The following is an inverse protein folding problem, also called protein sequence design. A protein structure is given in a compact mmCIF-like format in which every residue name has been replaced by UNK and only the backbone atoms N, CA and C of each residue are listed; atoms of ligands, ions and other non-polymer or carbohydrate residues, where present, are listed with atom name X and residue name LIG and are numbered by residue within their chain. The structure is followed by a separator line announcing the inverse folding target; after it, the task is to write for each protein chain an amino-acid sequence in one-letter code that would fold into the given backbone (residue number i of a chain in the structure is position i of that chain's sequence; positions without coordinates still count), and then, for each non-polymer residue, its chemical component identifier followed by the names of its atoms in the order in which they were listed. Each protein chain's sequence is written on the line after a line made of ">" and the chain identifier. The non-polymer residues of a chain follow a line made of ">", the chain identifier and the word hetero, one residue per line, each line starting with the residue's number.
data_IF_504256814968
#
_entry.id   IF_504256814968
#
_cell.length_a   1.000
_cell.length_b   1.000
_cell.length_c   1.000
_cell.angle_alpha   90.00
_cell.angle_beta   90.00
_cell.angle_gamma   90.00
#
_symmetry.space_group_name_H-M   'P 1'
#
loop_
_entity.id
_entity.type
_entity.pdbx_description
1 polymer ?
#
# COMPACT_ATOMS: atom_id res chain seq x y z
N UNK A 1 -2.51 -7.07 0.28
CA UNK A 1 -2.97 -6.78 -1.14
C UNK A 1 -2.26 -5.46 -1.35
N UNK A 2 -2.14 -6.16 -3.02
CA UNK A 2 -1.24 -5.16 -4.17
C UNK A 2 -1.55 -3.45 -4.50
N UNK A 3 -2.88 -3.60 -4.06
CA UNK A 3 -3.55 -1.83 -3.87
C UNK A 3 -2.53 -0.75 -3.39
N UNK A 4 -1.60 -1.13 -2.00
CA UNK A 4 -0.63 -0.27 -1.07
C UNK A 4 0.06 0.30 -2.28
N UNK A 5 0.83 -0.18 -3.26
CA UNK A 5 2.03 -0.36 -4.01
C UNK A 5 1.64 0.21 -5.25
N UNK A 6 0.33 -0.48 -5.57
CA UNK A 6 -0.36 0.66 -6.53
C UNK A 6 -0.65 1.88 -6.90
N UNK A 7 -1.04 2.15 -5.46
CA UNK A 7 -1.04 3.70 -5.25
C UNK A 7 -1.06 4.57 -5.33
N UNK A 8 1.06 4.39 -5.12
CA UNK A 8 2.35 4.73 -5.36
C UNK A 8 2.19 5.02 -6.91
N UNK A 9 2.27 3.80 -7.78
CA UNK A 9 2.13 4.04 -9.30
C UNK A 9 0.76 5.24 -9.77
N UNK A 10 0.27 5.23 -9.24
CA UNK A 10 -1.01 5.71 -8.94
C UNK A 10 -1.17 7.14 -9.17
N UNK A 11 -0.21 7.48 -8.08
CA UNK A 11 0.09 8.69 -7.58
C UNK A 11 1.29 9.46 -8.24
N UNK A 12 2.01 8.81 -8.47
CA UNK A 12 2.93 9.38 -9.57
C UNK A 12 2.81 10.19 -11.15
N UNK A 13 1.57 9.16 -11.59
CA UNK A 13 0.89 9.17 -12.72
C UNK A 13 -0.15 10.41 -12.57
N UNK A 14 -1.18 10.73 -11.49
CA UNK A 14 -2.22 11.33 -11.58
C UNK A 14 -1.48 12.20 -10.55
N UNK A 15 -1.28 12.84 -10.34
CA UNK A 15 -0.13 13.82 -9.45
C UNK A 15 0.94 14.44 -10.38
N UNK A 16 1.95 13.74 -10.70
CA UNK A 16 2.96 13.99 -11.69
C UNK A 16 2.95 14.60 -13.19
N UNK A 17 2.34 13.32 -13.83
CA UNK A 17 1.89 13.49 -15.19
C UNK A 17 0.37 14.18 -15.60
N UNK A 18 -0.16 14.15 -14.66
CA UNK A 18 -1.77 14.84 -15.35
C UNK A 18 -1.97 16.21 -14.78
N UNK A 19 -1.96 16.05 -13.15
CA UNK A 19 -2.42 17.50 -12.65
C UNK A 19 -1.51 18.45 -12.28
N UNK A 20 0.33 18.20 -11.82
CA UNK A 20 1.01 18.89 -11.97
C UNK A 20 1.39 20.04 -13.59
N UNK A 21 1.48 19.52 -14.77
CA UNK A 21 1.29 19.96 -15.98
C UNK A 21 -0.13 20.95 -16.24
N UNK A 22 -1.11 20.26 -16.13
CA UNK A 22 -2.42 21.30 -15.99
C UNK A 22 -2.59 22.33 -15.04
N UNK A 23 -2.05 22.42 -13.66
CA UNK A 23 -2.13 23.41 -12.92
C UNK A 23 -0.86 24.62 -13.41
N UNK A 24 -0.25 24.04 -14.03
CA UNK A 24 1.33 24.94 -14.55
C UNK A 24 0.51 25.52 -15.40
N UNK A 25 -0.07 25.53 -16.20
CA UNK A 25 -0.78 26.47 -17.52
C UNK A 25 -1.33 27.37 -17.03
N UNK A 26 -1.58 27.87 -15.77
CA UNK A 26 -2.57 28.93 -14.95
C UNK A 26 -1.83 29.24 -14.15
N UNK A 27 -0.66 28.95 -13.43
CA UNK A 27 0.07 28.98 -12.26
C UNK A 27 1.77 28.82 -12.06
N UNK A 28 2.50 29.94 -11.50
CA UNK A 28 3.74 29.18 -11.54
C UNK A 28 4.22 27.66 -10.72
N UNK A 29 5.53 27.15 -11.26
CA UNK A 29 5.67 26.04 -10.71
C UNK A 29 5.28 25.74 -9.00
N UNK A 30 6.14 26.82 -8.42
CA UNK A 30 5.77 26.50 -6.88
C UNK A 30 4.41 26.46 -6.58
N UNK A 31 3.36 27.11 -6.73
CA UNK A 31 2.16 27.25 -6.75
C UNK A 31 1.35 26.10 -7.11
N UNK A 32 1.65 25.60 -8.52
CA UNK A 32 1.05 24.70 -9.12
C UNK A 32 1.37 22.77 -7.70
N UNK A 33 2.47 22.83 -7.62
CA UNK A 33 3.18 21.67 -6.60
C UNK A 33 2.17 21.22 -5.43
N UNK A 34 1.78 22.92 -5.02
CA UNK A 34 1.11 22.91 -3.31
C UNK A 34 -0.10 22.71 -3.99
N UNK A 35 -1.16 22.85 -4.88
CA UNK A 35 -2.40 23.32 -4.99
C UNK A 35 -2.55 21.67 -5.44
N UNK A 36 -1.58 21.05 -6.15
CA UNK A 36 -1.85 19.41 -6.91
C UNK A 36 -2.24 18.46 -5.21
N UNK A 37 -1.29 18.84 -4.69
CA UNK A 37 -1.27 18.91 -2.98
C UNK A 37 -2.82 18.44 -1.79
N UNK A 38 -3.41 19.30 -2.54
CA UNK A 38 -4.77 19.28 -1.85
C UNK A 38 -5.62 18.61 -2.63
N UNK A 39 -5.89 17.92 -3.65
CA UNK A 39 -6.39 17.28 -4.34
C UNK A 39 -6.10 15.16 -3.37
N UNK A 40 -5.34 14.88 -3.23
CA UNK A 40 -4.58 13.61 -2.13
C UNK A 40 -5.68 14.06 -1.05
N UNK A 41 -5.64 15.19 -0.40
CA UNK A 41 -5.78 15.51 1.07
C UNK A 41 -7.35 15.77 0.95
N UNK A 42 -7.91 16.01 -0.27
CA UNK A 42 -9.94 16.42 -0.21
C UNK A 42 -10.35 14.61 -0.08
N UNK A 43 -9.55 14.34 -1.00
CA UNK A 43 -10.06 11.99 -1.22
C UNK A 43 -9.83 11.59 -0.41
N UNK A 44 -8.85 12.13 0.74
CA UNK A 44 -8.16 11.21 1.96
C UNK A 44 -9.64 11.35 3.06
N UNK A 45 -9.75 12.98 3.17
CA UNK A 45 -10.53 13.23 3.75
C UNK A 45 -12.07 13.02 3.71
N UNK A 46 -12.70 12.89 2.46
CA UNK A 46 -13.92 12.07 1.99
C UNK A 46 -14.16 10.56 2.39
N UNK A 47 -12.95 10.35 1.60
CA UNK A 47 -12.70 8.42 2.36
C UNK A 47 -12.77 8.22 4.09
N UNK A 48 -12.32 8.72 4.17
CA UNK A 48 -12.36 8.96 6.06
C UNK A 48 -13.73 8.79 6.45
N UNK A 49 -14.47 10.22 6.18
CA UNK A 49 -15.86 10.36 6.53
C UNK A 49 -16.65 9.43 5.89
N UNK A 50 -16.33 9.04 4.64
CA UNK A 50 -17.36 7.78 4.67
C UNK A 50 -17.35 6.62 5.33
N UNK A 51 -15.87 5.99 5.19
CA UNK A 51 -15.50 4.78 6.06
C UNK A 51 -16.48 4.84 7.59
N UNK A 52 -16.65 6.27 8.26
CA UNK A 52 -16.93 6.28 9.70
C UNK A 52 -18.38 6.00 9.64
N UNK A 53 -19.10 6.61 8.58
CA UNK A 53 -20.62 6.86 7.94
C UNK A 53 -21.31 4.89 7.82
N UNK A 54 -20.30 4.59 6.93
CA UNK A 54 -20.94 3.19 5.85
C UNK A 54 -20.40 1.97 6.81
N UNK A 55 -19.47 1.87 7.38
CA UNK A 55 -18.55 0.57 7.31
C UNK A 55 -18.27 0.33 8.75
N UNK A 56 -19.27 -0.84 8.68
CA UNK A 56 -18.76 -1.71 10.12
C UNK A 56 -17.63 -2.49 10.19
N UNK A 57 -17.41 -2.30 11.33
CA UNK A 57 -15.60 -3.05 12.37
C UNK A 57 -15.91 -4.43 11.52
N UNK A 58 -16.82 -5.20 11.70
CA UNK A 58 -16.71 -6.55 11.05
C UNK A 58 -17.88 -6.99 10.38
N UNK A 59 -18.14 -8.50 9.95
CA UNK A 59 -19.32 -8.89 9.67
C UNK A 59 -20.48 -9.34 10.35
N UNK A 60 -19.79 -9.33 11.65
CA UNK A 60 -20.73 -9.06 12.82
C UNK A 60 -21.63 -7.77 13.63
N UNK A 61 -21.07 -6.99 13.37
CA UNK A 61 -21.41 -5.39 13.29
C UNK A 61 -19.84 -4.72 14.39
N UNK A 62 -20.78 -3.66 15.21
CA UNK A 62 -19.30 -3.10 15.40
C UNK A 62 -18.78 -3.32 16.73
N UNK A 63 -17.56 -3.30 16.96
CA UNK A 63 -17.01 -4.08 18.38
C UNK A 63 -17.20 -3.37 19.05
N UNK A 64 -17.48 -2.06 19.68
CA UNK A 64 -17.90 -1.25 20.81
C UNK A 64 -18.96 -2.50 21.22
N UNK A 65 -20.51 -2.43 20.42
CA UNK A 65 -21.51 -3.17 20.73
C UNK A 65 -21.58 -4.76 21.42
N UNK A 66 -20.50 -5.53 20.45
CA UNK A 66 -19.77 -6.59 20.72
C UNK A 66 -19.38 -6.74 22.39
N UNK A 67 -18.50 -6.14 22.49
CA UNK A 67 -18.01 -5.66 23.88
C UNK A 67 -19.01 -5.69 24.83
N UNK A 68 -19.81 -4.36 24.92
CA UNK A 68 -21.26 -4.19 25.57
C UNK A 68 -22.06 -5.41 25.54
N UNK A 69 -22.68 -5.91 24.68
CA UNK A 69 -23.08 -7.30 25.18
C UNK A 69 -22.49 -8.60 25.46
N UNK A 70 -21.02 -8.24 25.64
CA UNK A 70 -20.31 -9.49 26.58
C UNK A 70 -19.72 -10.81 25.15
N UNK A 71 -20.00 -10.61 24.37
CA UNK A 71 -19.86 -11.32 22.92
C UNK A 71 -18.02 -11.80 22.27
N UNK A 72 -17.88 -10.19 22.87
CA UNK A 72 -16.17 -10.44 22.52
C UNK A 72 -15.63 -10.17 24.00
N UNK A 73 -14.30 -10.70 24.04
CA UNK A 73 -13.34 -10.60 25.20
C UNK A 73 -12.48 -9.65 25.54
N UNK A 74 -12.26 -8.54 26.02
CA UNK A 74 -11.35 -7.64 26.28
C UNK A 74 -9.94 -8.13 26.30
N UNK A 75 -9.42 -8.07 24.90
CA UNK A 75 -8.05 -8.56 24.83
C UNK A 75 -7.20 -7.08 25.19
N UNK A 76 -6.06 -6.87 25.97
CA UNK A 76 -5.19 -6.05 26.44
C UNK A 76 -4.51 -5.87 25.15
N UNK A 77 -4.03 -4.87 24.53
CA UNK A 77 -3.40 -4.58 23.55
C UNK A 77 -1.94 -4.96 23.89
N UNK A 78 -1.65 -4.43 25.30
CA UNK A 78 -0.04 -4.50 25.56
C UNK A 78 0.52 -6.25 25.93
N UNK A 79 -0.90 -7.37 26.29
CA UNK A 79 -0.90 -8.83 26.09
C UNK A 79 -0.29 -9.24 25.04
N UNK A 80 -1.48 -9.13 24.09
CA UNK A 80 -0.84 -9.00 22.21
C UNK A 80 0.23 -9.07 22.02
N UNK A 81 0.55 -7.81 22.23
CA UNK A 81 2.00 -7.09 21.69
C UNK A 81 2.61 -7.91 22.47
N UNK A 82 2.63 -8.50 23.48
CA UNK A 82 4.11 -9.14 24.51
C UNK A 82 4.23 -10.62 23.43
N UNK A 83 3.16 -11.32 23.54
CA UNK A 83 2.56 -12.88 22.98
C UNK A 83 3.38 -12.73 21.34
N UNK A 84 2.90 -11.55 20.76
CA UNK A 84 3.38 -11.23 18.95
C UNK A 84 5.25 -11.08 19.73
N UNK A 85 5.91 -9.91 20.28
CA UNK A 85 6.89 -9.67 20.39
C UNK A 85 7.99 -10.67 20.48
N UNK A 86 7.29 -11.92 21.77
CA UNK A 86 8.11 -13.01 22.33
C UNK A 86 8.34 -14.13 21.20
N UNK A 87 7.24 -14.07 20.35
CA UNK A 87 7.60 -15.50 19.18
C UNK A 87 8.42 -15.40 18.20
N UNK A 88 9.22 -15.87 18.21
CA UNK A 88 10.64 -16.40 17.48
C UNK A 88 10.26 -15.98 15.57
N UNK A 89 9.10 -16.69 15.23
CA UNK A 89 8.23 -16.53 13.91
C UNK A 89 8.12 -15.20 13.59
N UNK A 90 7.57 -14.44 14.39
CA UNK A 90 6.99 -13.01 14.15
C UNK A 90 8.35 -12.08 13.59
N UNK A 91 9.29 -12.24 14.38
CA UNK A 91 10.63 -11.44 13.96
C UNK A 91 11.33 -12.10 12.60
N UNK A 92 11.25 -13.69 12.32
CA UNK A 92 11.82 -14.04 11.21
C UNK A 92 10.82 -13.28 9.91
N UNK A 93 9.30 -13.56 9.86
CA UNK A 93 8.24 -12.85 9.34
C UNK A 93 8.74 -11.52 8.95
N UNK A 94 8.82 -10.54 10.40
CA UNK A 94 9.50 -9.63 10.55
C UNK A 94 10.56 -9.10 9.42
N UNK A 95 11.58 -9.45 9.36
CA UNK A 95 13.12 -9.08 8.45
C UNK A 95 12.79 -9.39 7.59
N UNK A 96 12.00 -10.79 7.06
CA UNK A 96 11.84 -10.99 5.45
C UNK A 96 10.94 -9.62 5.05
N UNK A 97 9.94 -9.51 5.62
CA UNK A 97 8.79 -8.45 5.38
C UNK A 97 9.71 -7.01 5.10
N UNK A 98 10.26 -6.84 5.94
CA UNK A 98 11.09 -5.50 5.83
C UNK A 98 12.02 -5.65 4.96
N UNK A 99 13.38 -6.85 4.73
CA UNK A 99 14.19 -6.44 3.29
C UNK A 99 13.47 -6.48 1.65
N UNK A 100 12.06 -7.33 2.12
CA UNK A 100 11.43 -7.19 0.62
C UNK A 100 10.78 -5.96 0.39
N UNK A 101 10.06 -4.97 0.97
CA UNK A 101 9.53 -4.26 0.79
C UNK A 101 10.50 -3.10 1.19
N UNK A 102 11.21 -3.10 1.93
CA UNK A 102 11.93 -1.71 1.80
C UNK A 102 13.18 -1.87 0.62
N UNK A 103 13.63 -3.35 -0.26
CA UNK A 103 13.79 -2.90 -1.47
C UNK A 103 13.20 -2.86 -2.48
N UNK A 104 11.44 -2.58 -2.72
CA UNK A 104 10.48 -2.24 -3.39
C UNK A 104 10.73 -0.33 -3.48
N UNK A 105 10.92 -0.23 -1.94
CA UNK A 105 10.55 1.20 -1.33
C UNK A 105 11.46 2.11 -2.22
N UNK A 106 12.91 1.50 -1.85
CA UNK A 106 14.51 1.71 -2.36
C UNK A 106 14.46 2.01 -4.05
N UNK A 107 13.50 1.05 -4.81
CA UNK A 107 13.68 1.27 -6.03
C UNK A 107 12.52 2.16 -6.52
N UNK A 108 11.21 1.83 -6.15
CA UNK A 108 10.09 3.03 -6.37
C UNK A 108 10.76 4.42 -6.10
N UNK A 109 11.59 4.56 -5.44
CA UNK A 109 11.82 6.12 -4.76
C UNK A 109 13.47 6.81 -5.79
N UNK A 110 14.08 5.61 -5.95
CA UNK A 110 15.46 5.69 -6.80
C UNK A 110 15.06 5.60 -8.45
N UNK A 111 13.99 4.58 -9.19
CA UNK A 111 13.71 4.22 -10.35
C UNK A 111 13.90 5.39 -11.47
N UNK A 112 12.69 6.66 -11.23
CA UNK A 112 12.16 7.78 -11.79
C UNK A 112 13.59 8.75 -12.17
N UNK A 113 14.37 8.55 -10.89
CA UNK A 113 16.32 9.32 -11.24
C UNK A 113 16.56 8.79 -12.04
N UNK A 114 16.80 7.52 -11.77
CA UNK A 114 17.60 6.59 -12.53
C UNK A 114 17.66 6.50 -14.11
N UNK A 115 16.10 6.55 -14.39
CA UNK A 115 15.79 6.09 -15.77
C UNK A 115 15.96 7.75 -16.56
N UNK A 116 16.08 8.71 -15.78
CA UNK A 116 16.22 10.10 -16.22
C UNK A 116 17.64 10.50 -16.68
N UNK A 117 18.49 10.28 -15.17
CA UNK A 117 19.83 10.18 -15.49
C UNK A 117 20.99 9.49 -16.14
N UNK A 118 20.24 8.72 -16.06
CA UNK A 118 21.23 7.03 -16.72
C UNK A 118 21.12 7.03 -18.72
N UNK A 119 19.01 7.42 -18.91
CA UNK A 119 18.62 6.88 -20.14
C UNK A 119 18.83 8.63 -21.26
N UNK A 120 18.45 9.65 -20.33
CA UNK A 120 18.38 10.86 -20.75
C UNK A 120 16.85 11.24 -20.84
N UNK A 121 16.05 10.26 -20.32
CA UNK A 121 14.65 10.46 -20.52
C UNK A 121 13.60 11.33 -20.31
N UNK A 122 12.98 12.11 -20.57
CA UNK A 122 12.21 13.40 -20.04
C UNK A 122 11.40 13.05 -18.65
N UNK A 123 11.29 14.18 -18.33
CA UNK A 123 10.94 14.14 -16.43
C UNK A 123 9.65 12.66 -16.51
N UNK A 124 8.40 13.09 -17.68
CA UNK A 124 7.47 12.40 -17.97
C UNK A 124 7.50 11.06 -18.15
N UNK A 125 8.61 10.73 -19.13
CA UNK A 125 8.61 9.50 -19.92
C UNK A 125 9.11 8.46 -18.72
N UNK A 126 10.19 9.27 -18.00
CA UNK A 126 10.77 7.78 -16.62
C UNK A 126 9.67 7.83 -15.58
N UNK A 127 8.88 8.67 -15.46
CA UNK A 127 8.26 8.59 -14.46
C UNK A 127 7.14 7.75 -14.51
N UNK A 128 6.66 7.79 -16.45
CA UNK A 128 6.00 6.44 -16.94
C UNK A 128 6.04 5.08 -16.58
N UNK A 129 7.39 5.13 -16.78
CA UNK A 129 8.13 3.79 -16.95
C UNK A 129 8.69 3.20 -15.41
N UNK A 130 8.85 4.08 -14.48
CA UNK A 130 8.97 3.63 -13.13
C UNK A 130 7.66 3.32 -12.63
N UNK A 131 6.52 4.04 -12.83
CA UNK A 131 4.80 4.23 -12.45
C UNK A 131 4.89 2.09 -12.67
N UNK A 132 5.45 1.81 -13.82
CA UNK A 132 5.15 0.11 -14.23
C UNK A 132 5.12 -0.39 -13.21
N UNK A 133 6.42 -0.78 -12.11
CA UNK A 133 6.90 -1.37 -11.46
C UNK A 133 5.89 -1.10 -10.23
N UNK A 134 5.12 -0.28 -9.83
CA UNK A 134 4.09 -0.17 -9.16
C UNK A 134 3.08 -1.16 -9.38
N UNK A 135 2.68 -0.57 -10.45
CA UNK A 135 1.61 -1.91 -11.12
C UNK A 135 1.38 -2.68 -11.13
N UNK A 136 2.71 -3.55 -11.13
CA UNK A 136 3.33 -4.93 -11.35
C UNK A 136 2.71 -5.38 -10.38
N UNK A 137 3.01 -4.59 -9.07
CA UNK A 137 2.62 -5.12 -7.60
C UNK A 137 1.18 -5.62 -7.51
N UNK A 138 0.29 -5.34 -8.64
CA UNK A 138 -0.99 -5.61 -7.80
C UNK A 138 -1.39 -6.80 -8.37
N UNK A 139 -0.78 -7.16 -9.65
CA UNK A 139 -0.77 -8.41 -10.30
C UNK A 139 -0.07 -9.37 -9.04
N UNK A 140 1.54 -8.71 -9.12
CA UNK A 140 2.01 -10.03 -8.58
C UNK A 140 1.62 -10.83 -7.20
N UNK A 141 1.12 -9.82 -6.44
CA UNK A 141 0.69 -9.84 -4.98
C UNK A 141 -0.60 -11.18 -5.09
N UNK A 142 -1.28 -10.61 -6.38
CA UNK A 142 -2.60 -11.22 -6.31
C UNK A 142 -1.98 -12.84 -6.82
N UNK A 143 -1.69 -12.83 -7.74
CA UNK A 143 -0.65 -13.98 -7.78
C UNK A 143 -0.46 -15.20 -7.47
N UNK A 144 0.39 -14.37 -5.81
CA UNK A 144 1.46 -14.85 -4.89
C UNK A 144 0.19 -14.95 -4.25
N UNK A 145 -0.87 -14.90 -3.95
CA UNK A 145 -1.58 -15.44 -3.22
C UNK A 145 -2.99 -16.58 -3.58
N UNK A 146 -2.93 -16.36 -4.75
CA UNK A 146 -3.69 -17.58 -6.08
C UNK A 146 -2.76 -19.01 -5.78
N UNK A 147 -1.67 -18.40 -6.02
CA UNK A 147 -0.44 -19.57 -6.30
C UNK A 147 -0.25 -20.67 -4.92
N UNK A 148 -0.46 -19.39 -4.14
CA UNK A 148 -0.15 -20.25 -2.15
C UNK A 148 -1.53 -20.84 -1.81
N UNK A 149 -2.87 -20.24 -2.67
CA UNK A 149 -3.99 -21.16 -1.75
C UNK A 149 -3.84 -22.18 -2.70
N UNK A 150 -3.62 -22.71 -4.30
CA UNK A 150 -3.35 -23.62 -4.99
C UNK A 150 -2.65 -24.63 -3.99
N UNK A 151 -1.12 -24.34 -3.57
CA UNK A 151 -0.54 -25.30 -2.97
C UNK A 151 -0.68 -25.72 -1.83
N UNK A 152 -1.88 -24.62 -0.61
CA UNK A 152 -2.63 -25.05 0.37
C UNK A 152 -3.09 -26.48 0.18
N UNK A 153 -4.07 -25.74 -0.85
CA UNK A 153 -4.98 -26.73 -1.22
C UNK A 153 -4.61 -28.66 -1.52
N UNK A 154 -3.65 -28.50 -1.86
CA UNK A 154 -2.88 -29.78 -2.69
C UNK A 154 -1.89 -30.47 -1.44
N UNK A 155 -0.95 -29.72 -0.43
CA UNK A 155 -0.10 -30.23 0.74
C UNK A 155 -0.26 -29.19 1.77
N UNK A 156 -1.21 -29.09 2.03
CA UNK A 156 -1.43 -27.96 3.46
C UNK A 156 -0.83 -26.90 3.55
N UNK A 157 -0.52 -26.89 5.30
CA UNK A 157 0.12 -25.46 5.43
C UNK A 157 1.80 -25.26 5.04
N UNK A 158 2.08 -26.93 4.64
CA UNK A 158 3.59 -26.87 4.04
C UNK A 158 3.19 -26.22 2.65
N UNK A 159 2.19 -26.29 1.93
CA UNK A 159 2.07 -25.75 0.62
C UNK A 159 2.54 -24.44 0.42
N UNK A 160 1.51 -24.00 1.08
CA UNK A 160 1.64 -22.67 1.71
C UNK A 160 2.82 -21.78 2.03
N UNK A 161 3.54 -22.62 2.56
CA UNK A 161 4.92 -21.97 3.17
C UNK A 161 6.08 -22.14 2.33
N UNK A 162 5.77 -23.11 1.03
CA UNK A 162 6.78 -23.67 0.10
C UNK A 162 6.91 -22.32 -0.58
N UNK A 163 5.65 -21.96 -1.10
CA UNK A 163 4.78 -21.06 -2.17
C UNK A 163 5.76 -19.43 -2.12
#
# INVERSE_FOLDING_TARGET
>A
GGWGNLGGGVTQIVMGSALFPLFKLGMSPEAAWRTVAIVPAVVGFATGFTILRISDDCPKGNYKDMKENGIMPEVSATSSFRDGALNFNTWLLFIQYGCCFGVELTMNNASATYFKETFELSTESAAAIASIFGWMNLFARGLGGFTCDIFNRNMGMRGRLSA
#
